data_IF_219116174353
#
_entry.id   IF_219116174353
#
_cell.length_a   1.000
_cell.length_b   1.000
_cell.length_c   1.000
_cell.angle_alpha   90.00
_cell.angle_beta   90.00
_cell.angle_gamma   90.00
#
_symmetry.space_group_name_H-M   'P 1'
#
loop_
_entity.id
_entity.type
_entity.pdbx_description
1 polymer ?
#
# COMPACT_ATOMS: atom_id res chain seq x y z
N UNK A 1 2.89 2.02 -4.95
CA UNK A 1 3.10 0.94 -5.02
C UNK A 1 4.90 1.02 -4.46
N UNK A 2 5.85 -0.09 -4.50
CA UNK A 2 7.07 0.10 -3.95
C UNK A 2 8.05 -0.05 -5.59
N UNK A 3 8.95 0.56 -5.15
CA UNK A 3 9.81 0.42 -7.12
C UNK A 3 10.20 -1.10 -6.49
N UNK A 4 11.00 -1.39 -7.86
CA UNK A 4 11.28 -2.52 -8.20
C UNK A 4 12.43 -3.36 -7.73
N UNK A 5 12.14 -4.93 -7.12
CA UNK A 5 12.90 -4.77 -5.63
C UNK A 5 12.73 -4.50 -4.81
N UNK A 6 11.99 -3.57 -4.08
CA UNK A 6 11.31 -3.05 -2.52
C UNK A 6 10.22 -3.71 -2.66
N UNK A 7 9.80 -3.60 -1.45
CA UNK A 7 8.76 -4.36 -0.30
C UNK A 7 8.43 -3.00 0.74
N UNK A 8 6.93 -3.44 1.04
CA UNK A 8 6.31 -2.67 1.61
C UNK A 8 6.42 -2.76 3.19
N UNK A 9 6.87 -2.16 4.00
CA UNK A 9 7.64 -2.25 5.40
C UNK A 9 6.49 -1.66 6.60
N UNK A 10 6.46 -0.43 5.80
CA UNK A 10 5.12 0.12 7.05
C UNK A 10 4.06 1.21 6.39
N UNK A 11 3.17 1.12 6.95
CA UNK A 11 2.15 2.20 6.51
C UNK A 11 1.66 3.63 7.63
N UNK A 12 1.69 4.18 7.45
CA UNK A 12 1.15 5.49 8.24
C UNK A 12 -0.07 6.15 7.59
N UNK A 13 -0.98 6.46 8.41
CA UNK A 13 -2.30 7.23 8.22
C UNK A 13 -1.64 8.96 8.62
N UNK A 14 -1.92 9.80 7.31
CA UNK A 14 -0.93 11.05 7.27
C UNK A 14 -2.96 12.12 7.29
N UNK A 15 -2.90 12.81 8.27
CA UNK A 15 -3.94 14.32 7.94
C UNK A 15 -3.26 15.75 7.36
N UNK A 16 -3.84 15.79 6.44
CA UNK A 16 -3.22 17.12 5.99
C UNK A 16 -4.01 17.77 4.92
N UNK A 17 -4.41 19.11 5.13
CA UNK A 17 -5.75 19.68 4.32
C UNK A 17 -6.92 19.06 4.41
N UNK A 18 -7.42 18.75 5.74
CA UNK A 18 -8.20 17.47 6.55
C UNK A 18 -8.46 16.78 5.53
N UNK A 19 -7.72 15.97 5.23
CA UNK A 19 -7.63 14.70 3.90
C UNK A 19 -6.96 14.14 4.43
N UNK A 20 -7.86 12.58 5.55
CA UNK A 20 -6.41 11.60 5.55
C UNK A 20 -6.21 10.88 4.34
N UNK A 21 -4.76 10.33 4.54
CA UNK A 21 -4.21 9.71 3.36
C UNK A 21 -3.43 9.00 3.82
N UNK A 22 -2.97 7.61 2.57
CA UNK A 22 -1.78 6.68 3.68
C UNK A 22 -0.97 6.59 3.23
N UNK A 23 0.32 6.75 3.84
CA UNK A 23 1.82 7.07 3.25
C UNK A 23 2.04 5.36 3.44
N UNK A 24 2.85 4.88 2.72
CA UNK A 24 3.50 3.75 2.84
C UNK A 24 5.04 3.63 2.70
N UNK A 25 5.45 3.13 3.89
CA UNK A 25 7.11 3.17 3.86
C UNK A 25 8.08 1.89 2.70
N UNK A 26 8.61 1.97 2.22
CA UNK A 26 9.91 0.78 1.18
C UNK A 26 10.80 0.97 1.70
N UNK A 27 11.37 -0.88 1.42
CA UNK A 27 12.95 -0.60 1.94
C UNK A 27 13.27 -2.01 0.63
N UNK A 28 14.59 -2.27 0.24
CA UNK A 28 14.77 -2.66 -0.59
C UNK A 28 14.64 -4.45 -0.08
N UNK A 29 14.42 -5.20 -0.74
CA UNK A 29 14.25 -6.80 -0.35
C UNK A 29 15.58 -7.58 -0.29
N UNK A 30 15.95 -8.06 0.60
CA UNK A 30 17.28 -8.81 1.30
C UNK A 30 16.92 -10.55 1.17
N UNK A 31 17.67 -11.28 0.87
CA UNK A 31 17.58 -13.02 1.05
C UNK A 31 17.15 -12.49 2.47
N UNK A 32 15.90 -14.26 1.93
CA UNK A 32 15.32 -14.53 3.68
C UNK A 32 13.98 -13.36 3.90
N UNK A 33 13.74 -12.76 3.04
CA UNK A 33 13.06 -11.76 3.63
C UNK A 33 13.01 -10.64 4.28
N UNK A 34 15.00 -10.58 4.37
CA UNK A 34 14.97 -9.42 4.76
C UNK A 34 14.92 -7.77 4.68
N UNK A 35 14.99 -6.74 5.26
CA UNK A 35 15.07 -5.65 4.61
C UNK A 35 16.29 -4.18 4.48
N UNK A 36 16.86 -4.16 3.51
CA UNK A 36 18.32 -3.53 3.78
C UNK A 36 17.64 -2.03 4.52
N UNK A 37 17.84 -1.59 5.82
CA UNK A 37 17.55 -0.90 6.31
C UNK A 37 17.98 0.80 6.00
N UNK A 38 18.94 0.37 5.44
CA UNK A 38 19.44 1.75 4.86
C UNK A 38 19.24 2.66 3.33
N UNK A 39 17.84 1.47 3.31
CA UNK A 39 17.28 1.69 1.83
C UNK A 39 15.99 2.35 2.28
N UNK A 40 15.58 2.27 3.64
CA UNK A 40 13.98 2.67 4.13
C UNK A 40 13.80 4.20 3.57
N UNK A 41 12.59 4.54 3.27
CA UNK A 41 12.14 5.30 2.62
C UNK A 41 10.37 5.51 2.39
N UNK A 42 9.98 6.72 2.73
CA UNK A 42 8.30 6.85 2.25
C UNK A 42 8.45 6.99 0.82
N UNK A 43 6.88 6.08 0.67
CA UNK A 43 6.37 6.90 -0.34
C UNK A 43 4.79 7.78 0.00
N UNK A 44 5.03 8.80 -0.67
CA UNK A 44 3.82 9.85 -0.50
C UNK A 44 2.62 9.25 -1.14
N UNK A 45 1.73 9.34 -0.14
CA UNK A 45 0.19 9.01 -1.43
C UNK A 45 0.15 10.26 -2.31
N UNK A 46 -0.38 9.93 -3.09
CA UNK A 46 -0.53 11.14 -4.38
C UNK A 46 -1.47 12.13 -3.91
N UNK A 47 -1.18 13.31 -3.92
CA UNK A 47 -1.86 14.34 -3.75
C UNK A 47 -3.64 14.14 -4.42
N UNK A 48 -4.99 14.42 -4.10
CA UNK A 48 -5.56 14.49 -4.69
C UNK A 48 -5.51 15.61 -5.84
N UNK A 49 -6.06 15.56 -7.11
CA UNK A 49 -6.31 16.56 -8.23
C UNK A 49 -7.07 17.15 -7.50
N UNK A 50 -7.04 18.78 -7.54
CA UNK A 50 -8.03 19.75 -7.64
C UNK A 50 -9.13 19.70 -8.24
N UNK A 51 -8.89 19.28 -9.60
CA UNK A 51 -9.69 19.33 -10.71
C UNK A 51 -10.49 18.30 -10.48
N UNK A 52 -10.11 17.07 -9.90
CA UNK A 52 -11.17 15.46 -9.73
C UNK A 52 -11.03 15.07 -8.43
N UNK A 53 -11.94 16.49 -7.37
CA UNK A 53 -12.15 15.32 -6.13
C UNK A 53 -12.50 13.79 -5.69
N UNK A 54 -13.43 13.43 -7.31
CA UNK A 54 -13.79 11.86 -7.00
C UNK A 54 -12.36 10.64 -7.01
N UNK A 55 -11.30 11.37 -7.53
CA UNK A 55 -10.29 10.43 -7.29
C UNK A 55 -9.20 10.53 -5.70
N UNK A 56 -9.92 11.77 -4.93
CA UNK A 56 -9.50 11.53 -3.78
C UNK A 56 -10.03 10.78 -2.65
N UNK A 57 -8.97 9.95 -2.33
CA UNK A 57 -9.35 8.96 -1.54
C UNK A 57 -9.60 9.83 0.52
N UNK A 58 -10.80 10.39 0.34
CA UNK A 58 -10.67 11.09 1.70
C UNK A 58 -11.47 10.50 2.30
N UNK A 59 -10.72 9.78 3.65
CA UNK A 59 -10.67 9.95 4.74
C UNK A 59 -10.73 10.81 5.52
N UNK A 60 -12.33 11.27 6.35
CA UNK A 60 -12.61 12.66 6.85
C UNK A 60 -13.85 13.18 6.84
N UNK A 61 -14.26 13.84 7.88
CA UNK A 61 -15.80 14.37 8.06
C UNK A 61 -16.54 15.13 7.39
N UNK A 62 -16.46 15.67 6.42
CA UNK A 62 -17.33 16.20 5.32
C UNK A 62 -18.52 15.71 5.45
N UNK A 63 -19.54 16.20 4.80
CA UNK A 63 -20.92 15.47 5.18
C UNK A 63 -20.93 14.82 3.08
N UNK A 64 -19.98 15.09 2.70
CA UNK A 64 -19.74 13.86 1.63
C UNK A 64 -18.43 12.77 1.96
N UNK A 65 -17.77 12.80 3.59
CA UNK A 65 -16.97 12.45 3.49
C UNK A 65 -17.54 10.73 4.14
N UNK A 66 -16.08 9.66 3.58
CA UNK A 66 -16.44 8.57 4.36
C UNK A 66 -16.24 8.40 5.23
N UNK A 67 -17.40 7.41 6.08
CA UNK A 67 -17.36 7.19 7.84
C UNK A 67 -16.72 5.73 8.06
N UNK A 68 -16.77 4.76 6.97
CA UNK A 68 -16.42 3.49 6.90
C UNK A 68 -14.99 2.88 6.71
N UNK A 69 -14.28 2.45 7.22
CA UNK A 69 -12.98 1.42 6.75
C UNK A 69 -14.11 -0.17 6.89
N UNK A 70 -13.47 -0.86 5.92
CA UNK A 70 -13.43 -2.22 5.81
C UNK A 70 -12.16 -2.82 6.74
N UNK A 71 -11.96 -3.38 7.48
CA UNK A 71 -10.94 -4.21 7.93
C UNK A 71 -10.97 -5.66 7.01
N UNK A 72 -9.90 -6.12 6.67
CA UNK A 72 -10.18 -6.85 5.59
C UNK A 72 -8.61 -8.01 5.96
N UNK A 73 -8.28 -8.64 6.76
CA UNK A 73 -7.22 -9.62 6.87
C UNK A 73 -6.44 -10.19 5.59
N UNK A 74 -5.77 -9.68 5.14
CA UNK A 74 -4.96 -9.77 4.06
C UNK A 74 -3.53 -11.23 4.02
N UNK A 75 -4.07 -12.28 3.77
CA UNK A 75 -2.73 -13.19 4.22
C UNK A 75 -2.24 -13.42 2.71
N UNK A 76 -0.48 -13.47 2.94
CA UNK A 76 0.33 -13.79 1.77
C UNK A 76 0.72 -15.29 2.08
N UNK A 77 1.26 -16.11 1.41
CA UNK A 77 2.19 -17.48 1.86
C UNK A 77 3.18 -17.26 2.00
N UNK A 78 4.18 -17.78 2.80
CA UNK A 78 5.21 -18.05 3.33
C UNK A 78 6.53 -17.60 2.20
N UNK A 79 5.74 -17.51 0.98
CA UNK A 79 6.80 -17.16 -0.20
C UNK A 79 6.45 -16.02 -0.92
N UNK A 80 5.13 -14.82 -0.30
CA UNK A 80 4.65 -13.63 -0.71
C UNK A 80 5.71 -12.62 0.01
N UNK A 81 5.87 -11.43 -0.48
CA UNK A 81 5.79 -10.33 0.15
C UNK A 81 5.01 -9.44 -0.53
N UNK A 82 4.79 -8.00 0.71
CA UNK A 82 3.59 -6.86 -0.25
C UNK A 82 4.56 -6.16 -0.80
N UNK A 83 3.85 -5.89 -1.88
CA UNK A 83 4.67 -4.36 -3.21
C UNK A 83 3.72 -3.51 -3.39
N UNK A 84 2.52 -3.42 -2.93
CA UNK A 84 1.81 -2.63 -2.86
C UNK A 84 0.51 -2.37 -1.98
N UNK A 85 0.07 -1.12 -1.82
CA UNK A 85 -0.93 -1.22 -0.84
C UNK A 85 -2.02 -0.51 -1.69
N UNK A 86 -3.15 -0.44 -1.79
CA UNK A 86 -4.07 0.61 -2.58
C UNK A 86 -5.61 0.99 -1.60
N UNK A 87 -6.37 1.84 -1.83
CA UNK A 87 -7.60 1.80 -1.00
C UNK A 87 -8.21 2.27 -2.08
N UNK A 88 -9.72 1.09 -2.12
CA UNK A 88 -10.72 0.85 -3.01
C UNK A 88 -12.23 1.43 -2.53
N UNK A 89 -12.59 1.85 -2.90
CA UNK A 89 -13.92 2.23 -2.77
C UNK A 89 -14.63 1.43 -3.34
N UNK A 90 -15.99 0.72 -2.52
CA UNK A 90 -17.41 0.02 -2.87
C UNK A 90 -18.38 0.84 -1.89
N UNK A 91 -18.81 1.35 -2.94
CA UNK A 91 -20.33 2.35 -2.27
C UNK A 91 -19.49 3.48 -1.45
N UNK A 92 -20.15 3.26 0.16
CA UNK A 92 -20.07 3.75 1.55
C UNK A 92 -18.65 3.89 1.94
N UNK A 93 -17.86 2.58 1.88
CA UNK A 93 -16.84 2.37 2.41
C UNK A 93 -15.54 2.40 1.54
N UNK A 94 -14.47 2.67 2.41
CA UNK A 94 -12.93 2.36 1.83
C UNK A 94 -12.24 0.89 2.28
N UNK A 95 -11.96 0.34 1.25
CA UNK A 95 -11.45 -0.92 1.47
C UNK A 95 -9.77 -0.93 0.89
N UNK A 96 -8.96 -1.48 2.20
CA UNK A 96 -7.56 -1.80 2.20
C UNK A 96 -7.37 -2.86 1.11
N UNK A 97 -6.80 -3.06 -0.09
CA UNK A 97 -5.78 -3.95 -0.55
C UNK A 97 -4.89 -3.72 -0.82
N UNK A 98 -4.28 -5.03 -0.98
CA UNK A 98 -2.90 -5.20 -1.07
C UNK A 98 -1.97 -6.52 -2.15
N UNK A 99 -1.07 -6.17 -2.79
CA UNK A 99 -0.55 -6.78 -3.51
C UNK A 99 0.58 -7.36 -3.42
N UNK A 100 0.39 -8.51 -3.05
CA UNK A 100 1.16 -9.86 -3.02
C UNK A 100 1.96 -10.48 -4.08
N UNK A 101 3.82 -10.39 -3.34
CA UNK A 101 4.06 -10.69 -5.03
C UNK A 101 5.24 -11.99 -4.34
N UNK A 102 5.46 -12.88 -5.33
CA UNK A 102 6.05 -14.31 -5.13
C UNK A 102 7.68 -14.21 -5.14
N UNK A 103 8.41 -14.14 -4.15
CA UNK A 103 10.01 -14.07 -4.01
C UNK A 103 10.21 -15.21 -3.90
N UNK A 104 11.76 -15.53 -4.45
CA UNK A 104 12.81 -16.53 -4.34
C UNK A 104 13.65 -16.25 -2.21
N UNK A 105 14.19 -17.11 -1.93
CA UNK A 105 15.28 -17.42 -0.84
C UNK A 105 16.15 -15.97 -1.11
N UNK A 106 16.52 -15.72 -2.25
CA UNK A 106 18.07 -15.04 -2.93
C UNK A 106 16.96 -13.83 -2.46
N UNK A 107 16.27 -12.92 -1.97
CA UNK A 107 15.75 -11.95 -2.23
C UNK A 107 15.54 -10.98 -3.37
N UNK A 108 15.46 -12.08 -4.67
CA UNK A 108 14.50 -11.65 -5.87
C UNK A 108 13.21 -11.51 -5.85
N UNK A 109 12.57 -10.71 -6.67
CA UNK A 109 11.14 -11.40 -7.22
C UNK A 109 11.27 -12.36 -8.20
N UNK A 110 10.29 -13.55 -7.84
CA UNK A 110 10.62 -14.81 -8.65
C UNK A 110 10.34 -14.59 -9.91
N UNK A 111 11.02 -15.02 -11.28
CA UNK A 111 11.13 -14.05 -12.54
C UNK A 111 9.50 -15.34 -13.22
N UNK A 112 8.88 -14.70 -13.86
CA UNK A 112 7.42 -15.42 -13.42
C UNK A 112 6.63 -15.45 -12.88
N UNK A 113 7.04 -14.74 -11.28
CA UNK A 113 6.14 -14.96 -10.63
C UNK A 113 5.40 -14.06 -10.39
N UNK A 114 4.20 -14.60 -9.52
CA UNK A 114 2.47 -13.99 -9.77
C UNK A 114 2.69 -12.51 -8.74
N UNK A 115 2.07 -11.68 -9.62
CA UNK A 115 1.86 -10.79 -8.54
C UNK A 115 0.32 -10.27 -8.30
N UNK A 116 -0.51 -10.32 -7.28
CA UNK A 116 -1.91 -10.12 -7.30
C UNK A 116 -2.76 -9.49 -6.44
N UNK A 117 -3.40 -8.67 -6.65
CA UNK A 117 -4.75 -7.72 -5.35
C UNK A 117 -5.25 -8.52 -5.24
N UNK A 118 -4.86 -8.46 -3.30
CA UNK A 118 -6.17 -9.41 -2.62
C UNK A 118 -6.84 -8.37 -1.60
#
# INVERSE_FOLDING_TARGET
EAEEGFVITSLKFVQKDNIIRLDAEQGKLLENGKVDQSTLSWIPSPTPDSNDPAKATQLGGSENGFRKLGLDMIYGTTKEVITGIKVVRTGDTLHLSAKTTEVTINGSFASGGKSEWK
#
